data_IF_821142418949
#
_entry.id   IF_821142418949
#
_cell.length_a   1.000
_cell.length_b   1.000
_cell.length_c   1.000
_cell.angle_alpha   90.00
_cell.angle_beta   90.00
_cell.angle_gamma   90.00
#
_symmetry.space_group_name_H-M   'P 1'
#
loop_
_entity.id
_entity.type
_entity.pdbx_description
1 polymer ?
#
# COMPACT_ATOMS: atom_id res chain seq x y z
N UNK A 1 -17.78 -2.55 20.01
CA UNK A 1 -18.99 -1.38 20.65
C UNK A 1 -18.70 -0.16 20.56
N UNK A 2 -18.88 1.05 19.40
CA UNK A 2 -18.42 2.26 19.16
C UNK A 2 -19.00 3.11 20.07
N UNK A 3 -17.37 3.94 20.93
CA UNK A 3 -17.86 4.19 21.92
C UNK A 3 -18.73 5.97 21.72
N UNK A 4 -18.87 6.28 22.73
CA UNK A 4 -19.70 8.09 22.25
C UNK A 4 -18.56 9.07 22.32
N UNK A 5 -17.59 8.58 23.19
CA UNK A 5 -16.00 9.44 23.26
C UNK A 5 -15.45 9.89 22.11
N UNK A 6 -15.68 8.13 21.17
CA UNK A 6 -14.88 8.74 19.87
C UNK A 6 -15.53 9.50 18.95
N UNK A 7 -17.05 9.51 18.68
CA UNK A 7 -18.07 10.33 18.16
C UNK A 7 -17.59 11.90 18.35
N UNK A 8 -17.54 12.29 19.86
CA UNK A 8 -17.69 13.67 20.42
C UNK A 8 -16.37 13.94 19.74
N UNK A 9 -15.00 13.59 20.01
CA UNK A 9 -13.57 13.55 19.45
C UNK A 9 -13.08 14.08 18.26
N UNK A 10 -13.95 13.31 17.41
CA UNK A 10 -13.67 13.40 15.46
C UNK A 10 -14.98 14.47 14.93
N UNK A 11 -15.70 14.66 15.87
CA UNK A 11 -16.66 15.83 16.02
C UNK A 11 -15.62 17.35 15.70
N UNK A 12 -15.30 17.08 17.38
CA UNK A 12 -14.79 18.39 17.64
C UNK A 12 -12.78 18.58 16.66
N UNK A 13 -12.24 17.70 16.48
CA UNK A 13 -11.56 17.44 15.22
C UNK A 13 -11.95 18.27 14.24
N UNK A 14 -13.04 17.58 13.37
CA UNK A 14 -13.70 17.86 12.12
C UNK A 14 -13.95 19.48 12.27
N UNK A 15 -14.63 20.25 13.40
CA UNK A 15 -14.67 21.50 13.68
C UNK A 15 -13.57 22.15 13.51
N UNK A 16 -12.62 21.91 14.52
CA UNK A 16 -11.13 22.82 14.21
C UNK A 16 -10.17 22.63 12.97
N UNK A 17 -10.42 21.69 12.07
CA UNK A 17 -10.02 21.31 10.82
C UNK A 17 -10.54 21.28 9.60
N UNK A 18 -11.30 22.43 9.73
CA UNK A 18 -12.06 22.89 8.34
C UNK A 18 -11.32 22.46 7.13
N UNK A 19 -12.00 21.88 5.88
CA UNK A 19 -11.05 21.35 5.05
C UNK A 19 -10.93 22.95 4.07
N UNK A 20 -9.75 22.74 3.91
CA UNK A 20 -9.51 23.92 3.42
C UNK A 20 -9.85 24.25 1.41
N UNK A 21 -10.88 24.86 1.63
CA UNK A 21 -11.10 25.23 -0.17
C UNK A 21 -10.66 26.12 -0.69
N UNK A 22 -9.63 25.54 -1.41
CA UNK A 22 -8.81 25.86 -2.21
C UNK A 22 -9.58 26.21 -3.91
N UNK A 23 -9.28 27.19 -4.95
CA UNK A 23 -9.45 27.03 -6.22
C UNK A 23 -8.77 25.79 -6.40
N UNK A 24 -9.41 25.02 -7.22
CA UNK A 24 -8.53 23.31 -7.94
C UNK A 24 -7.31 24.22 -8.86
N UNK A 25 -7.13 25.45 -9.30
CA UNK A 25 -6.26 26.20 -9.80
C UNK A 25 -5.12 26.35 -9.00
N UNK A 26 -5.17 26.56 -8.11
CA UNK A 26 -4.13 27.09 -7.21
C UNK A 26 -3.82 25.88 -6.04
N UNK A 27 -4.13 24.22 -6.03
CA UNK A 27 -4.16 23.33 -5.92
C UNK A 27 -2.87 22.70 -6.67
N UNK A 28 -1.39 23.15 -5.91
CA UNK A 28 -0.34 22.50 -6.63
C UNK A 28 -0.14 21.17 -6.55
N UNK A 29 -0.69 20.21 -5.42
CA UNK A 29 -0.55 19.10 -5.22
C UNK A 29 -2.32 19.06 -4.62
N UNK A 30 -2.80 17.74 -6.04
CA UNK A 30 -4.45 16.94 -5.89
C UNK A 30 -4.59 15.50 -6.39
N UNK A 31 -4.93 14.44 -5.59
CA UNK A 31 -6.32 15.68 -4.83
C UNK A 31 -5.72 15.28 -3.42
N UNK A 32 -4.78 14.58 -3.28
CA UNK A 32 -3.96 14.50 -1.99
C UNK A 32 -2.67 15.63 -1.81
N UNK A 33 -2.53 15.89 -0.27
CA UNK A 33 -1.03 16.77 0.08
C UNK A 33 -0.26 16.06 -0.43
N UNK A 34 0.04 14.70 -0.83
CA UNK A 34 1.13 13.84 -1.19
C UNK A 34 1.02 13.49 -2.70
N UNK A 35 -0.17 14.42 -3.48
CA UNK A 35 -0.12 14.32 -4.57
C UNK A 35 1.17 14.73 -5.72
N UNK A 36 1.52 13.87 -6.93
CA UNK A 36 2.82 14.87 -7.77
C UNK A 36 2.15 15.55 -8.52
N UNK A 37 0.22 15.20 -8.68
CA UNK A 37 0.16 16.31 -10.11
C UNK A 37 -0.21 17.33 -9.62
N UNK A 38 -1.07 18.45 -10.09
CA UNK A 38 -1.57 19.87 -10.08
C UNK A 38 -2.90 19.72 -10.24
N UNK A 39 -3.66 20.55 -9.41
CA UNK A 39 -5.07 20.84 -9.71
C UNK A 39 -5.35 21.45 -11.11
N UNK A 40 -4.34 22.21 -11.61
CA UNK A 40 -4.36 22.92 -12.90
C UNK A 40 -4.18 21.82 -14.30
N UNK A 41 -3.47 20.53 -14.13
CA UNK A 41 -3.40 19.14 -14.24
C UNK A 41 -4.98 18.82 -15.04
N UNK A 42 -5.60 18.61 -13.76
CA UNK A 42 -7.03 18.24 -13.83
C UNK A 42 -8.33 18.91 -14.27
N UNK A 43 -7.86 20.15 -13.89
CA UNK A 43 -8.42 21.60 -14.85
C UNK A 43 -8.38 21.45 -16.35
N UNK A 44 -7.34 21.03 -16.97
CA UNK A 44 -6.80 20.95 -18.25
C UNK A 44 -7.97 19.69 -18.79
N UNK A 45 -7.54 18.78 -18.25
CA UNK A 45 -8.01 17.71 -18.70
C UNK A 45 -9.86 17.78 -18.80
N UNK A 46 -10.13 18.70 -17.94
CA UNK A 46 -11.76 18.74 -17.49
C UNK A 46 -12.06 19.70 -18.46
N UNK A 47 -11.28 20.88 -18.88
CA UNK A 47 -11.63 21.68 -20.37
C UNK A 47 -11.28 21.19 -21.16
N UNK A 48 -10.36 20.10 -21.61
CA UNK A 48 -10.22 19.35 -22.91
C UNK A 48 -11.27 18.63 -23.15
N UNK A 49 -12.45 18.01 -21.93
CA UNK A 49 -13.40 17.47 -22.38
C UNK A 49 -14.81 17.85 -22.48
N UNK A 50 -14.66 19.25 -21.78
CA UNK A 50 -15.65 20.55 -21.92
C UNK A 50 -15.61 21.08 -23.04
N UNK A 51 -14.40 21.32 -23.96
CA UNK A 51 -14.71 21.79 -25.05
C UNK A 51 -15.01 20.81 -26.10
N UNK A 52 -15.02 19.81 -25.95
CA UNK A 52 -15.76 18.68 -27.21
C UNK A 52 -16.93 18.94 -27.16
N UNK A 53 -17.99 19.46 -26.18
CA UNK A 53 -18.92 19.53 -25.78
C UNK A 53 -19.50 20.54 -27.05
N UNK A 54 -18.69 21.91 -26.81
CA UNK A 54 -19.11 23.56 -27.08
C UNK A 54 -19.88 23.69 -28.76
N UNK A 55 -19.98 22.93 -29.63
CA UNK A 55 -20.87 22.72 -30.44
C UNK A 55 -22.05 23.06 -30.15
N UNK A 56 -22.79 22.81 -29.63
CA UNK A 56 -24.06 22.53 -28.63
C UNK A 56 -24.27 23.63 -27.38
N UNK A 57 -25.25 24.13 -27.69
CA UNK A 57 -25.81 25.26 -26.06
C UNK A 57 -26.18 24.33 -25.28
N UNK A 58 -25.41 25.06 -23.79
CA UNK A 58 -25.64 24.13 -22.89
C UNK A 58 -27.17 24.10 -22.53
N UNK A 59 -27.78 25.18 -23.15
CA UNK A 59 -29.57 24.83 -22.86
C UNK A 59 -30.71 24.21 -23.95
N UNK A 60 -29.73 23.27 -24.75
CA UNK A 60 -30.39 22.43 -25.61
C UNK A 60 -29.98 21.28 -25.74
N UNK A 61 -29.09 20.55 -24.75
CA UNK A 61 -29.00 19.56 -24.56
C UNK A 61 -30.05 18.76 -23.87
N UNK A 62 -30.11 17.76 -24.38
CA UNK A 62 -31.47 16.73 -24.10
C UNK A 62 -30.95 16.22 -22.54
N UNK A 63 -31.43 15.86 -21.12
CA UNK A 63 -31.10 15.56 -20.01
C UNK A 63 -30.35 14.07 -20.15
N UNK A 64 -30.52 13.17 -21.18
CA UNK A 64 -29.69 11.93 -21.15
C UNK A 64 -28.17 12.58 -21.66
N UNK A 65 -28.08 13.60 -22.43
CA UNK A 65 -26.73 14.13 -23.35
C UNK A 65 -25.84 14.64 -21.78
N UNK A 66 -26.92 15.33 -20.48
CA UNK A 66 -26.40 16.11 -19.46
C UNK A 66 -26.00 15.10 -18.36
N UNK A 67 -26.72 14.35 -18.36
CA UNK A 67 -25.95 12.78 -17.46
C UNK A 67 -24.64 11.83 -18.01
N UNK A 68 -24.73 11.99 -19.27
CA UNK A 68 -23.11 11.29 -20.09
C UNK A 68 -22.35 12.13 -19.55
N UNK A 69 -22.28 13.48 -19.63
CA UNK A 69 -21.66 14.78 -19.68
C UNK A 69 -20.66 14.81 -18.25
N UNK A 70 -21.78 14.92 -17.75
CA UNK A 70 -21.68 14.71 -16.02
C UNK A 70 -20.39 13.21 -15.52
N UNK A 71 -21.36 11.88 -16.24
CA UNK A 71 -20.58 11.10 -15.89
C UNK A 71 -19.30 10.78 -16.14
N UNK A 72 -18.85 11.53 -17.42
CA UNK A 72 -17.73 11.63 -18.23
C UNK A 72 -16.62 12.62 -17.14
N UNK A 73 -17.63 13.74 -16.79
CA UNK A 73 -16.34 14.70 -16.34
C UNK A 73 -16.20 13.53 -14.87
N UNK A 74 -17.05 12.94 -14.12
CA UNK A 74 -16.96 12.66 -12.92
C UNK A 74 -15.31 11.28 -13.26
N UNK A 75 -15.80 10.79 -14.15
CA UNK A 75 -15.12 9.41 -14.70
C UNK A 75 -13.50 10.12 -14.37
N UNK A 76 -13.06 11.33 -15.44
CA UNK A 76 -11.85 12.10 -15.01
C UNK A 76 -11.72 12.03 -13.49
N UNK A 77 -12.49 12.89 -12.52
CA UNK A 77 -12.23 13.01 -11.13
C UNK A 77 -11.03 11.41 -10.82
N UNK A 78 -12.13 10.77 -10.77
CA UNK A 78 -12.14 9.06 -10.31
C UNK A 78 -10.59 8.75 -10.99
N UNK A 79 -10.23 8.99 -12.45
CA UNK A 79 -9.02 8.20 -12.69
C UNK A 79 -7.94 8.77 -12.19
N UNK A 80 -7.75 10.41 -11.91
CA UNK A 80 -6.75 10.69 -10.97
C UNK A 80 -6.85 10.38 -9.43
N UNK A 81 -7.56 10.28 -8.91
CA UNK A 81 -8.11 9.74 -7.55
C UNK A 81 -7.13 8.18 -7.53
N UNK A 82 -7.69 7.75 -8.49
CA UNK A 82 -7.37 6.15 -8.69
C UNK A 82 -5.74 5.68 -9.02
N UNK A 83 -5.20 6.69 -9.89
CA UNK A 83 -3.94 6.79 -10.43
C UNK A 83 -2.75 6.81 -8.99
N UNK A 84 -3.32 7.93 -8.62
CA UNK A 84 -2.49 8.41 -7.22
C UNK A 84 -2.62 7.57 -6.18
N UNK A 85 -4.08 7.21 -5.68
CA UNK A 85 -4.46 5.79 -4.70
C UNK A 85 -2.95 4.72 -5.34
N UNK A 86 -2.84 3.95 -6.91
CA UNK A 86 -1.67 3.63 -7.21
C UNK A 86 -0.42 3.62 -6.68
N UNK A 87 0.07 5.14 -7.32
CA UNK A 87 1.06 5.27 -6.64
C UNK A 87 1.34 5.04 -5.30
N UNK A 88 0.30 6.00 -4.37
CA UNK A 88 0.38 5.16 -2.82
C UNK A 88 0.85 3.85 -2.78
N UNK A 89 0.11 3.04 -3.26
CA UNK A 89 0.09 1.59 -3.27
C UNK A 89 1.65 1.02 -3.48
N UNK A 90 1.76 1.20 -4.60
CA UNK A 90 3.05 1.13 -4.82
C UNK A 90 4.07 1.39 -4.37
N UNK A 91 4.39 2.87 -3.49
CA UNK A 91 5.47 3.20 -2.86
C UNK A 91 5.42 2.52 -1.28
N UNK A 92 4.07 1.88 -0.73
CA UNK A 92 4.28 1.39 0.62
C UNK A 92 4.54 -0.03 0.13
N UNK A 93 3.95 -0.78 -1.15
CA UNK A 93 4.43 -1.87 -1.24
C UNK A 93 6.32 -2.36 -0.99
N UNK A 94 7.09 -1.10 -1.74
CA UNK A 94 8.23 -0.74 -1.88
C UNK A 94 8.71 -0.77 -0.57
N UNK A 95 8.29 0.35 0.28
CA UNK A 95 8.90 0.65 1.54
C UNK A 95 8.31 -0.30 2.50
N UNK A 96 7.55 -1.61 2.67
CA UNK A 96 7.26 -2.42 3.06
C UNK A 96 8.58 -3.87 2.97
N UNK A 97 8.64 -4.23 0.99
CA UNK A 97 9.96 -4.74 0.74
C UNK A 97 10.84 -4.39 1.25
N UNK A 98 11.28 -3.46 1.43
CA UNK A 98 12.84 -2.50 2.04
C UNK A 98 12.66 -2.86 3.30
N UNK A 99 11.73 -2.94 4.26
CA UNK A 99 11.73 -3.31 5.92
C UNK A 99 11.77 -4.59 5.90
N UNK A 100 11.25 -5.56 5.03
CA UNK A 100 11.49 -7.08 5.25
C UNK A 100 13.07 -7.30 4.81
N UNK A 101 13.69 -6.79 3.91
CA UNK A 101 14.94 -7.10 3.78
C UNK A 101 15.80 -6.94 5.02
N UNK A 102 15.32 -5.89 5.39
CA UNK A 102 16.10 -5.09 6.55
C UNK A 102 15.73 -5.88 8.03
N UNK A 103 14.80 -6.67 8.39
CA UNK A 103 14.87 -7.73 9.08
C UNK A 103 15.29 -8.37 9.12
N UNK A 104 15.31 -9.29 7.72
CA UNK A 104 15.87 -10.72 7.40
C UNK A 104 17.48 -10.15 7.68
N UNK A 105 17.98 -9.21 7.17
CA UNK A 105 19.41 -8.79 7.31
C UNK A 105 19.87 -8.30 8.54
N UNK A 106 18.81 -8.33 9.58
CA UNK A 106 18.98 -8.08 11.04
C UNK A 106 18.96 -9.49 11.86
N UNK A 107 18.50 -10.34 11.07
CA UNK A 107 17.82 -11.88 12.14
C UNK A 107 19.26 -12.70 11.60
N UNK A 108 19.78 -12.17 10.25
CA UNK A 108 20.99 -12.71 10.15
C UNK A 108 22.25 -13.00 10.71
N UNK A 109 22.21 -11.43 11.16
CA UNK A 109 23.26 -10.56 11.94
C UNK A 109 22.95 -11.26 13.26
N UNK A 110 22.12 -11.41 13.68
CA UNK A 110 21.72 -11.77 15.41
C UNK A 110 21.96 -13.36 15.03
N UNK A 111 21.93 -14.08 14.17
CA UNK A 111 22.01 -15.64 13.90
C UNK A 111 23.04 -15.87 13.84
N UNK A 112 24.15 -14.89 13.10
CA UNK A 112 25.71 -15.24 13.23
C UNK A 112 25.94 -15.33 14.22
N UNK A 113 25.91 -14.26 15.19
CA UNK A 113 26.46 -13.58 16.38
C UNK A 113 26.18 -14.64 16.96
N UNK A 114 25.40 -15.26 17.50
CA UNK A 114 24.62 -16.19 18.35
C UNK A 114 25.26 -17.83 18.35
N UNK A 115 25.68 -18.31 19.23
CA UNK A 115 25.95 -19.93 19.55
C UNK A 115 24.92 -20.73 19.32
N UNK A 116 24.09 -19.88 19.86
CA UNK A 116 22.32 -21.06 19.82
C UNK A 116 21.42 -19.77 19.50
N UNK A 117 20.38 -20.83 18.08
CA UNK A 117 19.06 -20.16 17.88
C UNK A 117 17.85 -21.17 18.16
N UNK A 118 16.97 -20.78 18.75
CA UNK A 118 15.96 -20.56 18.46
C UNK A 118 14.88 -20.85 17.68
N UNK A 119 14.38 -21.39 17.08
CA UNK A 119 13.16 -20.99 15.68
C UNK A 119 12.44 -22.03 16.03
N UNK A 120 10.89 -21.38 15.74
CA UNK A 120 9.55 -22.44 15.47
C UNK A 120 9.62 -23.14 14.45
N UNK A 121 9.10 -24.52 14.27
CA UNK A 121 9.02 -25.37 13.17
C UNK A 121 8.42 -24.72 11.78
N UNK A 122 7.20 -23.86 11.85
CA UNK A 122 6.49 -23.65 10.91
C UNK A 122 7.50 -22.33 10.32
N UNK A 123 8.03 -21.60 11.40
CA UNK A 123 9.06 -20.36 10.83
C UNK A 123 9.93 -21.01 9.74
N UNK A 124 10.98 -21.73 10.74
CA UNK A 124 12.31 -22.77 9.68
C UNK A 124 11.39 -23.11 8.97
N UNK A 125 10.52 -23.73 8.85
CA UNK A 125 9.46 -24.53 7.55
C UNK A 125 9.25 -23.63 6.20
N UNK A 126 9.01 -21.82 6.36
CA UNK A 126 8.82 -20.86 5.80
C UNK A 126 9.83 -20.12 4.90
N UNK A 127 11.39 -20.55 6.09
CA UNK A 127 12.63 -19.57 5.68
C UNK A 127 13.72 -20.72 5.50
N UNK A 128 13.35 -21.64 4.96
CA UNK A 128 14.75 -23.02 4.69
C UNK A 128 15.47 -22.22 3.78
N UNK A 129 15.65 -21.42 2.90
CA UNK A 129 16.51 -20.76 2.03
C UNK A 129 17.37 -19.82 2.84
N UNK A 130 16.73 -19.09 3.92
CA UNK A 130 17.62 -18.16 4.85
C UNK A 130 18.41 -18.52 5.69
N UNK A 131 17.57 -19.79 6.20
CA UNK A 131 18.18 -20.55 7.50
C UNK A 131 19.79 -21.06 6.58
N UNK A 132 19.29 -21.39 5.23
CA UNK A 132 20.83 -22.84 4.60
C UNK A 132 21.89 -21.95 4.43
N UNK A 133 21.86 -20.30 4.34
CA UNK A 133 22.88 -19.02 4.44
C UNK A 133 23.34 -19.10 5.72
N UNK A 134 23.02 -19.48 7.07
CA UNK A 134 23.63 -19.53 8.53
C UNK A 134 24.58 -20.49 8.75
N UNK A 135 24.61 -21.39 8.01
CA UNK A 135 25.55 -23.03 7.95
C UNK A 135 25.89 -23.33 9.80
N UNK A 136 24.13 -23.75 10.14
CA UNK A 136 24.42 -24.38 11.92
C UNK A 136 25.38 -25.53 11.51
N UNK A 137 26.02 -25.85 12.64
CA UNK A 137 26.35 -26.90 12.74
C UNK A 137 25.87 -28.31 13.43
N UNK A 138 25.13 -27.84 14.29
CA UNK A 138 23.74 -28.95 14.52
C UNK A 138 22.78 -28.28 14.64
N UNK A 139 21.83 -29.05 14.31
CA UNK A 139 20.20 -28.66 14.26
C UNK A 139 19.13 -29.55 15.30
N UNK A 140 18.89 -29.32 16.27
CA UNK A 140 18.07 -29.31 17.57
C UNK A 140 16.52 -29.46 17.37
N UNK A 141 15.81 -30.32 17.16
CA UNK A 141 14.49 -31.01 16.90
C UNK A 141 13.94 -31.13 18.26
N UNK A 142 12.97 -29.93 18.37
CA UNK A 142 12.13 -30.64 19.91
C UNK A 142 10.95 -31.04 18.79
N UNK A 143 10.35 -32.58 19.35
CA UNK A 143 8.92 -32.69 19.12
C UNK A 143 9.42 -33.58 17.47
N UNK A 144 10.68 -33.90 17.43
CA UNK A 144 10.67 -34.83 16.06
C UNK A 144 9.50 -35.43 15.30
N UNK A 145 8.51 -35.80 15.99
CA UNK A 145 7.40 -37.15 15.28
C UNK A 145 6.21 -36.16 15.17
N UNK A 146 6.40 -34.65 15.35
CA UNK A 146 5.14 -34.25 14.45
C UNK A 146 5.77 -33.42 13.49
N UNK A 147 6.96 -33.14 12.93
CA UNK A 147 7.60 -32.41 12.19
C UNK A 147 8.08 -33.25 10.99
N UNK A 148 7.30 -33.16 9.47
CA UNK A 148 7.49 -33.73 8.51
C UNK A 148 9.40 -33.75 7.95
N UNK A 149 9.85 -34.65 7.55
CA UNK A 149 10.85 -35.29 6.75
C UNK A 149 11.51 -33.93 6.04
N UNK A 150 10.12 -33.88 5.28
CA UNK A 150 11.03 -32.88 4.06
C UNK A 150 11.49 -31.28 4.72
N UNK A 151 10.97 -30.99 6.31
CA UNK A 151 11.86 -29.68 6.65
C UNK A 151 13.11 -29.86 6.89
N UNK A 152 13.26 -31.10 7.45
CA UNK A 152 14.50 -31.50 7.40
C UNK A 152 15.68 -32.08 6.60
N UNK A 153 15.23 -32.61 5.32
CA UNK A 153 16.27 -32.76 4.50
C UNK A 153 16.91 -32.02 3.70
N UNK A 154 17.23 -30.44 3.68
CA UNK A 154 17.98 -29.73 3.45
C UNK A 154 19.42 -29.65 4.56
N UNK A 155 19.32 -30.33 5.82
CA UNK A 155 20.06 -30.32 7.12
C UNK A 155 20.63 -31.57 7.43
N UNK A 156 20.24 -33.10 7.00
CA UNK A 156 20.48 -34.08 7.22
C UNK A 156 21.52 -34.44 6.63
N UNK A 157 22.63 -33.95 5.84
CA UNK A 157 23.71 -34.38 5.23
C UNK A 157 25.09 -33.64 5.53
N UNK A 158 25.43 -34.14 6.96
CA UNK A 158 26.60 -33.96 7.43
C UNK A 158 26.88 -35.29 8.30
N UNK A 159 27.07 -36.35 8.01
CA UNK A 159 27.80 -37.39 8.02
C UNK A 159 28.76 -37.20 9.41
N UNK A 160 28.25 -37.48 10.78
CA UNK A 160 29.68 -37.72 11.80
C UNK A 160 30.36 -39.02 10.73
#
# INVERSE_FOLDING_TARGET
>A
MIESTFFRNRHRWISSNPAKLSAIIDATNWPFESSRRSGSDLRQSLLGHWRQFKEKDIWDISSKEKSSIVDSLANILIEFVDADIQDLLKEQVKDAQVLDDLIVQRWTYVARFNRVIGITADFAAAHQSWLSHLWPRCVIVDEASEILESTLAPWGSSKC
#
